data_IF_744727490022
#
_entry.id   IF_744727490022
#
_cell.length_a   1.000
_cell.length_b   1.000
_cell.length_c   1.000
_cell.angle_alpha   90.00
_cell.angle_beta   90.00
_cell.angle_gamma   90.00
#
_symmetry.space_group_name_H-M   'P 1'
#
loop_
_entity.id
_entity.type
_entity.pdbx_description
1 polymer ?
#
# COMPACT_ATOMS: atom_id res chain seq x y z
N UNK A 1 32.75 4.71 -7.66
CA UNK A 1 32.33 5.85 -8.28
C UNK A 1 32.15 6.38 -9.60
N UNK A 2 30.98 5.77 -10.61
CA UNK A 2 30.56 6.47 -11.92
C UNK A 2 29.32 6.94 -11.88
N UNK A 3 29.31 8.06 -11.99
CA UNK A 3 27.91 8.69 -12.44
C UNK A 3 27.42 8.29 -13.51
N UNK A 4 26.14 7.51 -13.00
CA UNK A 4 25.46 6.83 -14.25
C UNK A 4 24.80 8.69 -14.60
N UNK A 5 25.19 8.70 -15.53
CA UNK A 5 24.74 10.04 -16.37
C UNK A 5 23.16 9.65 -17.23
N UNK A 6 22.29 9.84 -16.93
CA UNK A 6 21.33 9.66 -18.22
C UNK A 6 21.32 9.90 -19.32
N UNK A 7 21.02 9.62 -20.68
CA UNK A 7 21.78 9.27 -22.05
C UNK A 7 21.98 10.84 -22.60
N UNK A 8 21.71 11.81 -21.50
CA UNK A 8 21.47 13.27 -21.78
C UNK A 8 22.15 14.19 -20.66
N UNK A 9 22.61 13.62 -19.54
CA UNK A 9 23.82 14.27 -18.21
C UNK A 9 22.56 15.15 -17.78
N UNK A 10 21.16 14.91 -17.54
CA UNK A 10 20.10 15.97 -16.82
C UNK A 10 19.76 15.10 -15.64
N UNK A 11 19.55 16.02 -14.47
CA UNK A 11 18.97 15.20 -13.10
C UNK A 11 17.51 15.79 -12.93
N UNK A 12 16.87 14.64 -13.46
CA UNK A 12 15.15 14.64 -12.92
C UNK A 12 15.28 14.84 -11.28
N UNK A 13 14.50 15.66 -10.69
CA UNK A 13 14.37 15.78 -9.32
C UNK A 13 12.38 15.44 -8.98
N UNK A 14 12.79 13.82 -8.96
CA UNK A 14 11.75 13.01 -8.67
C UNK A 14 10.63 13.15 -7.34
N UNK A 15 11.72 14.00 -6.22
CA UNK A 15 10.82 14.35 -5.35
C UNK A 15 10.08 15.92 -5.69
N UNK A 16 10.81 16.69 -6.53
CA UNK A 16 9.81 18.05 -7.16
C UNK A 16 8.46 17.26 -7.68
N UNK A 17 9.06 16.60 -8.82
CA UNK A 17 7.72 15.77 -9.71
C UNK A 17 6.32 15.26 -8.33
N UNK A 18 6.81 14.77 -7.49
CA UNK A 18 6.01 14.33 -6.08
C UNK A 18 5.59 15.31 -5.82
N UNK A 19 6.29 16.52 -6.03
CA UNK A 19 5.47 17.74 -4.75
C UNK A 19 4.53 18.56 -5.81
N UNK A 20 4.92 18.54 -6.84
CA UNK A 20 4.17 19.04 -8.23
C UNK A 20 3.29 18.51 -8.47
N UNK A 21 2.68 17.27 -8.48
CA UNK A 21 1.93 16.39 -8.83
C UNK A 21 0.39 16.53 -7.46
N UNK A 22 1.11 16.75 -6.23
CA UNK A 22 0.92 17.10 -4.69
C UNK A 22 0.02 18.14 -5.03
N UNK A 23 0.70 19.51 -5.37
CA UNK A 23 0.36 20.94 -5.70
C UNK A 23 -0.99 20.98 -6.64
N UNK A 24 -1.04 19.98 -7.77
CA UNK A 24 -2.09 20.10 -9.03
C UNK A 24 -3.38 19.54 -8.52
N UNK A 25 -2.83 17.85 -7.68
CA UNK A 25 -4.31 17.53 -7.09
C UNK A 25 -4.85 18.48 -5.91
N UNK A 26 -3.97 19.40 -4.95
CA UNK A 26 -4.44 20.18 -3.81
C UNK A 26 -5.23 21.28 -4.63
N UNK A 27 -4.78 22.04 -5.78
CA UNK A 27 -5.25 23.11 -6.29
C UNK A 27 -6.56 23.25 -7.15
N UNK A 28 -7.28 22.61 -6.36
CA UNK A 28 -8.56 22.80 -7.02
C UNK A 28 -9.02 23.97 -7.09
N UNK A 29 -8.48 25.29 -7.62
CA UNK A 29 -9.27 26.62 -7.08
C UNK A 29 -10.34 26.67 -8.05
N UNK A 30 -11.38 26.46 -7.05
CA UNK A 30 -12.92 26.46 -7.19
C UNK A 30 -13.54 27.26 -8.57
N UNK A 31 -13.08 27.62 -9.67
CA UNK A 31 -13.62 28.40 -11.09
C UNK A 31 -13.65 26.99 -12.12
N UNK A 32 -15.52 26.68 -12.26
CA UNK A 32 -15.73 25.30 -12.69
C UNK A 32 -15.55 26.24 -14.81
N UNK A 33 -14.68 25.83 -15.15
CA UNK A 33 -14.67 25.83 -16.41
C UNK A 33 -14.13 24.72 -17.17
N UNK A 34 -13.90 23.63 -17.23
CA UNK A 34 -12.63 22.62 -17.63
C UNK A 34 -13.84 22.48 -18.74
N UNK A 35 -13.67 22.49 -19.97
CA UNK A 35 -13.88 22.12 -21.29
C UNK A 35 -13.27 20.72 -21.54
N UNK A 36 -13.80 19.54 -21.68
CA UNK A 36 -13.27 18.37 -21.85
C UNK A 36 -12.45 17.87 -23.11
N UNK A 37 -11.10 18.52 -22.68
CA UNK A 37 -9.93 18.12 -23.94
C UNK A 37 -8.80 17.92 -22.81
N UNK A 38 -8.45 16.38 -23.66
CA UNK A 38 -7.10 16.13 -22.53
C UNK A 38 -5.96 17.33 -22.92
N UNK A 39 -5.94 17.89 -21.78
CA UNK A 39 -4.17 18.63 -21.15
C UNK A 39 -3.74 18.34 -20.29
N UNK A 40 -2.79 17.56 -20.26
CA UNK A 40 -2.54 17.24 -19.21
C UNK A 40 -1.10 18.83 -18.58
N UNK A 41 -1.62 18.80 -17.29
CA UNK A 41 -0.87 20.47 -16.67
C UNK A 41 0.97 20.12 -16.66
N UNK A 42 1.17 21.17 -17.87
CA UNK A 42 2.47 21.34 -18.09
C UNK A 42 3.50 21.90 -16.79
N UNK A 43 3.77 21.33 -16.53
CA UNK A 43 4.85 21.60 -15.15
C UNK A 43 6.00 22.60 -15.77
N UNK A 44 5.63 23.79 -15.34
CA UNK A 44 6.92 24.53 -16.19
C UNK A 44 7.91 25.34 -15.29
N UNK A 45 7.65 24.77 -14.11
CA UNK A 45 9.11 25.02 -12.97
C UNK A 45 9.79 24.20 -12.21
N UNK A 46 11.04 24.73 -12.20
CA UNK A 46 11.79 23.52 -11.37
C UNK A 46 11.42 23.44 -9.60
N UNK A 47 11.75 23.17 -8.82
CA UNK A 47 11.25 23.19 -7.15
C UNK A 47 11.58 24.43 -6.32
N UNK A 48 13.05 24.99 -7.27
CA UNK A 48 13.60 26.34 -7.06
C UNK A 48 12.75 27.37 -7.36
N UNK A 49 11.97 27.46 -8.33
CA UNK A 49 11.04 27.87 -9.34
C UNK A 49 11.33 28.84 -10.02
N UNK A 50 12.74 28.45 -11.00
CA UNK A 50 13.37 28.83 -12.25
C UNK A 50 12.67 27.49 -13.12
N UNK A 51 12.53 28.54 -14.29
CA UNK A 51 11.63 27.62 -15.32
C UNK A 51 12.16 26.87 -16.08
N UNK A 52 11.65 25.74 -16.43
CA UNK A 52 11.82 24.67 -16.96
C UNK A 52 12.34 24.71 -18.47
N UNK A 53 13.31 24.21 -19.15
CA UNK A 53 13.12 23.89 -21.12
C UNK A 53 11.92 23.38 -21.27
N UNK A 54 11.72 23.19 -22.76
CA UNK A 54 10.14 22.69 -23.48
C UNK A 54 10.65 21.49 -23.10
N UNK A 55 12.13 21.05 -23.36
CA UNK A 55 12.00 19.69 -23.69
C UNK A 55 12.28 19.01 -22.37
N UNK A 56 12.77 19.79 -20.94
CA UNK A 56 12.06 19.03 -19.50
C UNK A 56 10.81 19.29 -19.15
N UNK A 57 10.49 20.19 -19.74
CA UNK A 57 9.01 20.17 -19.39
C UNK A 57 8.06 18.69 -20.05
N UNK A 58 8.42 18.47 -21.16
CA UNK A 58 8.18 17.49 -21.86
C UNK A 58 8.33 15.79 -21.26
N UNK A 59 9.54 16.01 -20.93
CA UNK A 59 10.41 14.77 -20.22
C UNK A 59 8.99 14.45 -18.95
N UNK A 60 8.90 15.54 -17.64
CA UNK A 60 8.49 15.52 -16.68
C UNK A 60 6.97 15.54 -17.28
N UNK A 61 6.09 15.76 -18.20
CA UNK A 61 4.70 15.48 -18.76
C UNK A 61 4.77 14.17 -18.70
N UNK A 62 5.50 13.62 -19.51
CA UNK A 62 5.63 12.22 -20.36
C UNK A 62 5.64 11.12 -18.36
N UNK A 63 6.54 11.65 -18.35
CA UNK A 63 6.35 10.72 -16.63
C UNK A 63 5.22 10.50 -16.06
N UNK A 64 4.51 11.70 -15.62
CA UNK A 64 3.70 12.34 -15.48
C UNK A 64 2.67 11.17 -16.25
N UNK A 65 2.27 11.48 -17.04
CA UNK A 65 1.28 10.40 -17.84
C UNK A 65 1.68 9.53 -17.46
N UNK A 66 2.54 8.61 -17.44
CA UNK A 66 2.87 6.87 -17.59
C UNK A 66 2.48 6.94 -16.07
N UNK A 67 2.49 7.68 -14.98
CA UNK A 67 2.26 7.42 -13.40
C UNK A 67 1.05 7.31 -13.15
N UNK A 68 0.16 8.21 -14.02
CA UNK A 68 -0.60 8.74 -13.49
C UNK A 68 -1.55 7.74 -13.95
N UNK A 69 -1.13 7.06 -15.38
CA UNK A 69 -2.39 5.78 -16.18
C UNK A 69 -1.94 4.43 -15.50
N UNK A 70 -0.85 4.43 -14.58
CA UNK A 70 -0.64 2.95 -13.91
C UNK A 70 -1.18 3.25 -12.74
N UNK A 71 -1.35 4.40 -11.93
CA UNK A 71 -2.41 4.35 -10.85
C UNK A 71 -3.84 4.20 -11.02
N UNK A 72 -4.18 4.76 -12.05
CA UNK A 72 -5.29 4.69 -12.61
C UNK A 72 -5.76 3.03 -12.83
N UNK A 73 -4.61 2.57 -13.74
CA UNK A 73 -5.21 1.41 -13.85
C UNK A 73 -5.39 -0.14 -12.28
N UNK A 74 -4.20 0.75 -11.23
CA UNK A 74 -4.98 0.19 -9.54
C UNK A 74 -6.47 0.24 -9.49
N UNK A 75 -6.49 1.55 -9.76
CA UNK A 75 -7.70 1.74 -9.16
C UNK A 75 -9.16 1.14 -10.20
N UNK A 76 -9.07 1.09 -11.34
CA UNK A 76 -9.87 0.50 -12.12
C UNK A 76 -10.33 -1.16 -11.96
N UNK A 77 -8.78 -1.97 -11.66
CA UNK A 77 -8.42 -3.09 -11.46
C UNK A 77 -9.42 -3.54 -9.95
N UNK A 78 -9.46 -2.57 -8.72
CA UNK A 78 -10.11 -2.72 -7.46
C UNK A 78 -11.50 -2.65 -7.89
N UNK A 79 -11.64 -1.66 -8.91
CA UNK A 79 -13.30 -1.45 -8.76
C UNK A 79 -13.94 -3.35 -9.72
N UNK A 80 -13.07 -3.36 -10.33
CA UNK A 80 -13.22 -4.76 -11.40
C UNK A 80 -13.48 -6.14 -10.25
N UNK A 81 -12.52 -6.18 -9.19
CA UNK A 81 -12.70 -6.92 -7.73
C UNK A 81 -13.41 -6.55 -7.14
N UNK A 82 -14.19 -5.75 -6.82
CA UNK A 82 -15.15 -4.88 -6.20
C UNK A 82 -16.59 -5.68 -6.67
N UNK A 83 -16.47 -5.58 -8.31
CA UNK A 83 -17.67 -5.42 -8.55
C UNK A 83 -18.09 -6.62 -9.06
N UNK A 84 -17.24 -7.34 -8.76
CA UNK A 84 -17.46 -9.24 -9.21
C UNK A 84 -17.09 -9.71 -8.02
N UNK A 85 -17.33 -9.11 -6.79
CA UNK A 85 -17.30 -9.46 -5.16
C UNK A 85 -16.44 -10.51 -5.11
N UNK A 86 -15.19 -10.25 -5.40
CA UNK A 86 -13.92 -10.27 -5.25
C UNK A 86 -13.46 -10.52 -3.73
N UNK A 87 -13.87 -9.49 -3.43
CA UNK A 87 -13.88 -8.75 -2.25
C UNK A 87 -14.78 -7.56 -1.95
N UNK A 88 -15.40 -7.03 -0.84
CA UNK A 88 -16.20 -5.87 -0.34
C UNK A 88 -15.38 -4.55 -0.60
N UNK A 89 -16.63 -3.90 -1.04
CA UNK A 89 -16.17 -2.14 -0.91
C UNK A 89 -15.53 -1.92 0.16
N UNK A 90 -14.34 -1.36 0.28
CA UNK A 90 -13.43 -0.89 1.24
C UNK A 90 -14.22 -0.29 2.59
N UNK A 91 -14.32 -0.91 3.94
CA UNK A 91 -15.06 -0.03 4.75
C UNK A 91 -14.82 1.22 5.23
N UNK A 92 -13.89 1.92 4.61
CA UNK A 92 -13.16 3.34 4.98
C UNK A 92 -13.26 4.65 3.96
N UNK A 93 -14.04 3.46 2.78
CA UNK A 93 -14.35 4.13 1.69
C UNK A 93 -16.02 4.64 1.83
N UNK A 94 -16.89 3.39 2.45
CA UNK A 94 -17.92 3.85 2.54
C UNK A 94 -18.73 4.62 3.60
N UNK A 95 -19.00 5.69 3.47
CA UNK A 95 -19.17 6.79 4.72
C UNK A 95 -20.18 6.10 6.15
N UNK A 96 -20.81 5.27 5.39
CA UNK A 96 -21.40 4.43 6.33
C UNK A 96 -21.13 3.35 7.25
N UNK A 97 -20.12 3.03 6.99
CA UNK A 97 -18.86 2.37 7.69
C UNK A 97 -17.37 2.78 7.97
N UNK A 98 -17.26 4.05 7.13
CA UNK A 98 -16.16 4.27 7.75
C UNK A 98 -15.96 5.07 8.89
N UNK A 99 -14.61 5.38 9.91
CA UNK A 99 -14.72 5.56 11.06
C UNK A 99 -15.17 7.16 10.78
N UNK A 100 -16.07 8.17 11.77
CA UNK A 100 -16.71 8.79 11.78
C UNK A 100 -15.54 10.69 11.55
N UNK A 101 -14.30 10.00 11.92
CA UNK A 101 -13.23 11.08 11.98
C UNK A 101 -12.37 11.36 10.56
N UNK A 102 -12.32 9.98 9.89
CA UNK A 102 -12.07 9.93 8.76
C UNK A 102 -13.12 11.16 7.64
N UNK A 103 -14.31 11.02 7.88
CA UNK A 103 -14.60 12.02 7.27
C UNK A 103 -15.11 13.74 7.52
N UNK A 104 -14.50 13.68 9.01
CA UNK A 104 -14.90 14.82 9.63
C UNK A 104 -13.72 15.98 9.37
N UNK A 105 -14.03 17.24 8.40
CA UNK A 105 -12.94 17.86 7.94
C UNK A 105 -12.19 18.80 8.89
N UNK A 106 -12.80 18.68 9.86
CA UNK A 106 -12.00 19.34 11.02
C UNK A 106 -10.99 18.41 12.01
N UNK A 107 -10.92 17.08 11.82
CA UNK A 107 -10.24 16.00 12.33
C UNK A 107 -9.14 15.75 10.89
N UNK A 108 -9.57 15.89 9.48
CA UNK A 108 -8.54 15.91 8.34
C UNK A 108 -7.76 16.89 8.31
N UNK A 109 -8.52 18.06 9.04
CA UNK A 109 -7.37 18.99 8.43
C UNK A 109 -6.71 19.43 9.38
N UNK A 110 -6.76 18.72 10.81
CA UNK A 110 -6.13 18.94 12.13
C UNK A 110 -5.08 18.12 12.22
N UNK A 111 -5.11 16.80 11.25
CA UNK A 111 -3.69 15.45 10.63
C UNK A 111 -3.08 16.28 9.46
N UNK A 112 -3.69 17.04 8.29
CA UNK A 112 -3.19 17.36 7.34
C UNK A 112 -1.85 18.44 8.51
N UNK A 113 -2.32 19.50 9.47
CA UNK A 113 -1.44 20.48 9.90
C UNK A 113 -0.65 19.87 10.83
N UNK A 114 -0.59 18.73 11.46
CA UNK A 114 0.48 17.45 12.14
C UNK A 114 1.17 17.43 11.39
N UNK A 115 0.87 16.51 9.86
CA UNK A 115 1.90 16.25 9.31
C UNK A 115 2.68 17.57 8.32
N UNK A 116 2.02 18.56 7.79
CA UNK A 116 2.85 19.91 7.35
C UNK A 116 3.92 20.21 8.39
N UNK A 117 3.63 20.22 9.68
CA UNK A 117 4.41 20.31 10.82
C UNK A 117 5.51 19.47 10.69
N UNK A 118 5.33 18.18 11.24
CA UNK A 118 6.38 16.73 10.69
C UNK A 118 7.11 17.63 9.45
N UNK A 119 6.75 17.28 8.26
CA UNK A 119 7.41 17.54 6.74
C UNK A 119 8.13 18.73 7.16
N UNK A 120 8.17 19.81 8.02
CA UNK A 120 9.42 20.53 7.99
C UNK A 120 10.10 20.01 8.64
N UNK A 121 10.35 19.36 9.89
CA UNK A 121 11.08 18.65 10.56
C UNK A 121 11.92 17.92 9.56
N UNK A 122 11.33 16.77 9.18
CA UNK A 122 11.61 15.92 8.17
C UNK A 122 12.71 16.88 6.96
N UNK A 123 12.09 17.92 5.79
CA UNK A 123 12.95 18.36 5.52
C UNK A 123 14.18 19.02 5.83
N UNK A 124 14.37 19.51 7.12
CA UNK A 124 15.25 20.00 8.15
C UNK A 124 16.33 18.89 8.43
N UNK A 125 15.63 17.96 8.19
CA UNK A 125 16.82 16.62 9.11
C UNK A 125 17.39 15.83 7.87
N UNK A 126 16.80 15.73 6.40
CA UNK A 126 16.48 15.72 5.53
C UNK A 126 18.12 16.49 4.54
N UNK A 127 17.98 17.93 4.79
CA UNK A 127 18.90 18.83 4.83
C UNK A 127 20.09 18.43 4.93
N UNK A 128 20.24 18.37 6.26
CA UNK A 128 20.99 18.00 7.29
C UNK A 128 21.85 16.67 7.00
N UNK A 129 21.20 15.51 6.54
CA UNK A 129 21.55 14.54 6.27
C UNK A 129 21.56 13.69 7.64
N UNK A 130 20.51 14.01 8.42
CA UNK A 130 20.49 13.08 9.94
C UNK A 130 19.34 11.96 10.15
N UNK A 131 19.46 11.23 9.37
CA UNK A 131 18.95 9.69 9.06
C UNK A 131 19.35 8.87 10.36
N UNK A 132 20.41 9.27 11.31
CA UNK A 132 20.72 8.20 12.57
C UNK A 132 20.53 9.10 14.08
N UNK A 133 20.07 9.79 14.04
CA UNK A 133 19.60 11.04 14.91
C UNK A 133 18.73 9.96 16.27
N UNK A 134 17.65 9.33 16.08
CA UNK A 134 16.77 7.98 16.83
C UNK A 134 18.12 7.40 17.52
N UNK A 135 19.10 6.82 17.00
CA UNK A 135 19.97 5.69 18.04
C UNK A 135 20.65 7.25 18.93
N UNK A 136 20.91 8.12 18.70
CA UNK A 136 21.44 9.19 19.78
C UNK A 136 20.30 9.33 21.09
N UNK A 137 18.93 8.99 20.49
CA UNK A 137 17.82 9.81 21.46
C UNK A 137 17.29 8.68 22.22
N UNK A 138 17.37 7.07 21.93
CA UNK A 138 16.56 6.30 22.03
C UNK A 138 17.75 4.85 22.59
N UNK A 139 18.95 5.40 23.25
CA UNK A 139 19.75 4.51 23.49
C UNK A 139 19.28 3.88 25.65
N UNK A 140 18.27 3.80 25.46
CA UNK A 140 17.81 3.94 27.02
C UNK A 140 17.68 1.88 27.06
N UNK A 141 17.64 1.56 26.37
CA UNK A 141 17.64 -0.14 25.90
C UNK A 141 18.09 -0.54 24.81
N UNK A 142 18.67 -0.69 24.44
CA UNK A 142 19.53 -0.86 23.24
C UNK A 142 19.44 -2.70 23.00
N UNK A 143 19.08 -3.34 23.89
CA UNK A 143 18.80 -5.03 23.56
C UNK A 143 17.58 -5.12 22.99
N UNK A 144 16.74 -3.96 23.25
CA UNK A 144 15.43 -4.28 22.98
C UNK A 144 15.00 -3.93 21.20
N UNK A 145 16.15 -3.13 20.66
CA UNK A 145 15.95 -2.99 19.14
C UNK A 145 16.82 -3.56 17.93
N UNK A 146 17.25 -3.79 17.46
CA UNK A 146 18.24 -4.26 16.85
C UNK A 146 18.65 -2.98 15.94
N UNK A 147 19.76 -2.70 15.99
CA UNK A 147 20.44 -1.55 15.14
C UNK A 147 20.03 -0.66 14.32
N UNK A 148 19.72 -1.78 13.17
CA UNK A 148 19.21 -1.54 11.83
C UNK A 148 17.84 -0.25 11.85
N UNK A 149 16.81 -0.97 13.15
CA UNK A 149 15.64 -0.20 13.42
C UNK A 149 15.99 0.78 14.56
N UNK A 150 17.18 1.24 14.73
CA UNK A 150 16.66 2.55 15.73
C UNK A 150 17.48 3.66 14.48
N UNK A 151 16.97 3.79 13.62
CA UNK A 151 17.20 4.91 12.74
C UNK A 151 15.53 5.67 12.08
N UNK A 152 16.28 7.18 12.10
CA UNK A 152 14.73 7.95 11.41
C UNK A 152 14.29 6.92 9.83
N UNK A 153 14.02 6.31 9.74
CA UNK A 153 13.75 5.73 7.91
C UNK A 153 12.50 6.93 7.89
N UNK A 154 12.32 7.43 6.24
CA UNK A 154 11.99 8.10 5.81
C UNK A 154 11.90 9.94 6.32
N UNK A 155 13.46 10.01 7.38
CA UNK A 155 13.38 11.28 7.92
C UNK A 155 12.60 11.56 8.78
N UNK A 156 11.51 10.70 8.81
CA UNK A 156 10.13 10.94 9.58
C UNK A 156 10.85 10.92 11.87
N UNK A 157 9.82 11.56 12.41
CA UNK A 157 10.55 12.23 13.71
C UNK A 157 10.18 10.92 14.39
N UNK A 158 11.40 10.37 15.08
CA UNK A 158 11.09 9.42 16.33
C UNK A 158 10.79 7.94 15.42
N UNK A 159 11.53 7.72 13.95
CA UNK A 159 11.34 6.88 13.64
C UNK A 159 10.02 5.91 13.36
N UNK A 160 9.61 4.92 14.40
CA UNK A 160 8.59 4.04 14.53
C UNK A 160 8.87 3.95 16.17
N UNK A 161 9.17 4.57 16.59
CA UNK A 161 8.91 4.63 17.82
C UNK A 161 7.95 5.78 19.48
N UNK A 162 7.00 6.47 18.15
CA UNK A 162 6.05 7.28 18.84
C UNK A 162 4.56 6.92 18.47
N UNK A 163 3.47 7.53 19.52
CA UNK A 163 2.07 7.16 19.01
C UNK A 163 1.98 8.62 17.90
N UNK A 164 2.66 9.53 17.79
CA UNK A 164 2.72 10.69 16.85
C UNK A 164 3.40 10.38 15.74
N UNK A 165 3.86 9.27 15.32
CA UNK A 165 4.74 8.62 14.11
C UNK A 165 3.66 7.45 13.49
N UNK A 166 3.17 6.77 14.36
CA UNK A 166 2.02 5.60 14.15
C UNK A 166 1.01 6.32 13.84
N UNK A 167 0.39 7.92 14.46
CA UNK A 167 -1.09 8.35 14.08
C UNK A 167 -0.67 8.92 12.66
N UNK A 168 0.29 9.44 12.16
CA UNK A 168 0.63 10.26 10.76
C UNK A 168 0.85 9.35 9.64
N UNK A 169 1.68 8.32 10.17
CA UNK A 169 1.87 7.25 8.96
C UNK A 169 0.95 6.61 8.00
N UNK A 170 -0.31 6.38 8.02
CA UNK A 170 -1.04 6.19 7.05
C UNK A 170 -1.37 7.09 6.27
N UNK A 171 -1.50 8.38 6.94
CA UNK A 171 -1.95 9.47 6.26
C UNK A 171 -0.59 10.22 5.32
N UNK A 172 0.27 9.88 5.88
CA UNK A 172 2.23 10.11 5.09
C UNK A 172 1.96 9.39 4.27
N UNK A 173 1.85 7.74 4.00
CA UNK A 173 1.75 6.66 2.84
C UNK A 173 1.20 7.14 2.02
N UNK A 174 -0.42 7.14 2.01
CA UNK A 174 -1.31 7.97 1.11
C UNK A 174 -0.67 8.78 0.50
N UNK A 175 -0.53 10.30 1.47
CA UNK A 175 -0.20 11.27 0.08
C UNK A 175 1.06 10.79 -0.55
N UNK A 176 1.88 10.37 -0.15
CA UNK A 176 3.52 9.67 -0.80
C UNK A 176 3.25 9.59 -2.10
N UNK A 177 2.33 8.10 -1.75
CA UNK A 177 1.74 7.56 -3.01
C UNK A 177 0.15 7.87 -3.71
N UNK A 178 -0.33 9.32 -3.76
CA UNK A 178 -1.48 9.85 -4.26
C UNK A 178 -2.46 9.35 -4.07
N UNK A 179 -2.80 8.84 -2.79
CA UNK A 179 -4.00 8.62 -2.58
C UNK A 179 -4.28 6.59 -2.70
N UNK A 180 -3.37 5.75 -3.41
CA UNK A 180 -3.18 4.51 -4.34
C UNK A 180 -2.59 3.61 -3.31
N UNK A 181 -2.43 3.74 -2.12
CA UNK A 181 -1.13 3.20 -1.39
C UNK A 181 -2.21 2.24 -0.67
N UNK A 182 -2.85 2.15 -0.12
CA UNK A 182 -4.16 0.88 0.62
C UNK A 182 -5.11 0.43 -1.07
N UNK A 183 -4.94 0.55 -2.24
CA UNK A 183 -5.40 0.11 -3.21
C UNK A 183 -3.93 -0.85 -3.72
N UNK A 184 -3.09 -0.63 -3.55
CA UNK A 184 -1.87 -1.21 -3.99
C UNK A 184 -1.90 -2.27 -2.72
N UNK A 185 -2.23 -2.11 -1.52
CA UNK A 185 -1.99 -3.19 -0.55
C UNK A 185 -3.23 -4.43 -0.83
N UNK A 186 -4.60 -3.63 -1.21
CA UNK A 186 -5.54 -5.00 -1.49
C UNK A 186 -5.46 -5.50 -2.42
N UNK A 187 -4.15 -5.27 -3.72
CA UNK A 187 -3.49 -6.41 -4.55
C UNK A 187 -3.59 -7.68 -4.00
N UNK A 188 -3.34 -7.83 -2.82
CA UNK A 188 -3.48 -9.53 -2.30
C UNK A 188 -4.37 -10.12 -1.79
N UNK A 189 -5.69 -9.08 -1.53
CA UNK A 189 -7.26 -9.24 -1.37
C UNK A 189 -7.31 -10.65 -2.56
N UNK A 190 -7.19 -10.49 -3.62
CA UNK A 190 -7.62 -11.16 -4.74
C UNK A 190 -7.41 -13.38 -3.94
N UNK A 191 -6.12 -12.95 -4.31
CA UNK A 191 -5.46 -14.35 -3.74
C UNK A 191 -5.79 -15.21 -2.28
N UNK A 192 -6.11 -13.92 -1.36
CA UNK A 192 -6.65 -14.63 0.00
C UNK A 192 -7.91 -14.65 -0.26
N UNK A 193 -8.92 -14.12 -0.92
CA UNK A 193 -10.24 -14.55 -1.28
C UNK A 193 -10.23 -16.34 -1.96
N UNK A 194 -9.18 -16.07 -3.04
CA UNK A 194 -9.09 -17.38 -2.88
C UNK A 194 -8.04 -18.28 -2.34
N UNK A 195 -7.75 -18.35 -1.81
CA UNK A 195 -7.36 -19.20 -0.43
C UNK A 195 -8.16 -19.66 0.31
N UNK A 196 -9.29 -18.67 0.64
CA UNK A 196 -9.96 -18.97 1.87
C UNK A 196 -11.29 -19.50 1.45
N UNK A 197 -11.38 -19.60 0.08
CA UNK A 197 -12.80 -19.94 -0.53
C UNK A 197 -13.17 -21.20 -0.29
N UNK A 198 -12.60 -22.33 0.17
CA UNK A 198 -13.25 -23.49 0.75
C UNK A 198 -12.79 -23.71 2.37
N UNK A 199 -12.19 -22.70 2.75
CA UNK A 199 -11.82 -23.19 4.05
C UNK A 199 -12.69 -22.04 5.18
N UNK A 200 -12.76 -22.61 6.23
CA UNK A 200 -13.28 -22.34 7.84
C UNK A 200 -12.81 -20.83 8.15
N UNK A 201 -13.15 -19.77 7.77
CA UNK A 201 -12.48 -18.28 8.56
C UNK A 201 -12.55 -18.35 9.91
N UNK A 202 -13.47 -19.37 10.91
CA UNK A 202 -13.41 -19.16 12.24
C UNK A 202 -12.85 -20.28 13.01
N UNK A 203 -11.72 -21.36 11.83
CA UNK A 203 -10.49 -22.00 12.12
C UNK A 203 -9.44 -21.78 11.33
N UNK A 204 -9.38 -20.85 10.84
CA UNK A 204 -7.93 -20.46 10.02
C UNK A 204 -7.23 -19.46 11.15
N UNK A 205 -6.26 -20.02 11.21
CA UNK A 205 -5.26 -19.19 11.44
C UNK A 205 -4.35 -17.78 10.50
N UNK A 206 -4.45 -17.14 11.32
CA UNK A 206 -4.01 -15.56 9.92
C UNK A 206 -2.34 -15.15 10.90
N UNK A 207 -1.33 -14.87 10.31
CA UNK A 207 -0.97 -14.08 11.07
C UNK A 207 0.04 -12.67 10.20
N UNK A 208 -0.44 -11.26 10.57
CA UNK A 208 0.43 -10.18 10.28
C UNK A 208 1.79 -9.99 10.76
N UNK A 209 2.69 -10.58 9.91
CA UNK A 209 4.22 -9.98 9.76
C UNK A 209 4.83 -8.50 9.55
N UNK A 210 5.24 -7.84 11.09
CA UNK A 210 4.99 -6.14 10.79
C UNK A 210 4.04 -5.38 10.36
N UNK A 211 2.73 -5.66 11.56
CA UNK A 211 1.57 -4.87 11.04
C UNK A 211 1.10 -3.99 10.68
N UNK A 212 2.44 -3.03 11.18
CA UNK A 212 2.78 -1.65 10.99
C UNK A 212 1.55 -0.93 12.51
N UNK A 213 0.32 0.12 11.58
CA UNK A 213 -0.72 0.44 12.12
C UNK A 213 -2.19 -0.59 12.49
N UNK A 214 -1.95 -1.94 11.43
CA UNK A 214 -3.06 -2.84 11.38
C UNK A 214 -3.84 -2.66 9.66
N UNK A 215 -3.53 -1.47 9.26
CA UNK A 215 -4.01 -1.29 8.16
C UNK A 215 -4.33 -2.18 7.11
N UNK A 216 -3.44 -3.26 6.67
CA UNK A 216 -3.55 -4.10 5.71
C UNK A 216 -4.94 -5.06 6.31
N UNK A 217 -3.79 -5.59 7.79
CA UNK A 217 -5.13 -6.67 8.72
C UNK A 217 -6.58 -6.03 8.82
N UNK A 218 -6.92 -4.81 8.89
CA UNK A 218 -7.86 -4.13 9.22
C UNK A 218 -8.73 -5.18 7.67
N UNK A 219 -8.06 -4.93 6.40
CA UNK A 219 -9.06 -4.61 5.05
C UNK A 219 -9.00 -6.72 5.31
N UNK A 220 -8.47 -7.58 5.35
CA UNK A 220 -8.05 -8.86 5.63
C UNK A 220 -9.70 -9.23 6.62
N UNK A 221 -9.17 -8.72 8.05
CA UNK A 221 -10.65 -9.04 8.30
C UNK A 221 -12.12 -8.45 8.43
N UNK A 222 -11.88 -7.76 7.51
CA UNK A 222 -13.12 -6.93 7.15
C UNK A 222 -14.22 -7.78 6.32
N UNK A 223 -13.19 -8.65 5.27
CA UNK A 223 -13.55 -9.55 4.30
C UNK A 223 -13.72 -11.16 4.86
N UNK A 224 -12.90 -11.31 5.87
CA UNK A 224 -12.49 -12.77 6.71
C UNK A 224 -13.04 -12.35 8.45
N UNK A 225 -14.14 -12.00 8.91
CA UNK A 225 -14.31 -11.40 10.10
C UNK A 225 -14.13 -12.20 11.42
N UNK A 226 -14.16 -13.36 10.83
CA UNK A 226 -14.29 -15.02 12.02
C UNK A 226 -12.95 -15.16 11.80
N UNK A 227 -12.09 -14.12 11.11
CA UNK A 227 -10.60 -14.91 11.44
C UNK A 227 -10.03 -15.09 12.51
N UNK A 228 -9.28 -16.33 12.93
CA UNK A 228 -7.69 -16.15 14.26
C UNK A 228 -7.06 -15.28 14.09
N UNK A 229 -6.89 -13.81 14.28
CA UNK A 229 -5.85 -13.55 13.56
C UNK A 229 -4.67 -13.15 14.86
N UNK A 230 -3.65 -12.93 14.33
CA UNK A 230 -2.32 -12.21 14.94
C UNK A 230 -1.77 -11.47 14.26
N UNK A 231 -1.75 -10.08 14.98
CA UNK A 231 -0.51 -9.41 14.40
C UNK A 231 0.62 -9.27 15.36
N UNK A 232 1.80 -9.33 14.85
CA UNK A 232 3.32 -9.33 15.25
C UNK A 232 3.65 -7.54 14.78
N UNK A 233 4.24 -7.19 15.63
CA UNK A 233 4.66 -5.59 15.25
C UNK A 233 6.28 -5.41 16.37
N UNK A 234 6.80 -4.93 16.32
CA UNK A 234 8.31 -4.30 16.75
C UNK A 234 7.83 -3.33 17.74
N UNK A 235 6.96 -1.94 17.27
CA UNK A 235 6.77 -0.72 17.70
C UNK A 235 5.37 -0.99 18.79
N UNK A 236 5.94 -0.90 20.38
CA UNK A 236 4.62 -1.21 21.04
C UNK A 236 3.44 0.69 20.71
N UNK A 237 4.06 1.43 19.74
CA UNK A 237 2.91 2.62 19.15
C UNK A 237 2.48 2.13 18.19
N UNK A 238 3.18 1.56 17.27
CA UNK A 238 2.23 0.87 15.66
C UNK A 238 1.32 0.02 16.31
N UNK A 239 1.25 -1.33 17.39
CA UNK A 239 1.07 -2.44 17.82
C UNK A 239 -0.46 -1.57 18.77
N UNK A 240 -0.20 -0.83 19.13
CA UNK A 240 -1.21 0.15 19.66
C UNK A 240 -2.52 0.58 18.71
N UNK A 241 -2.00 1.33 17.34
CA UNK A 241 -2.89 1.48 16.74
C UNK A 241 -3.28 0.31 15.93
N UNK A 242 -2.76 -0.62 15.70
CA UNK A 242 -3.15 -2.13 15.04
C UNK A 242 -4.33 -2.47 16.39
N UNK A 243 -4.51 -2.20 17.14
CA UNK A 243 -5.52 -2.79 18.42
C UNK A 243 -6.59 -1.81 18.40
N UNK A 244 -6.28 -0.49 18.34
CA UNK A 244 -7.73 0.65 18.15
C UNK A 244 -8.29 0.26 16.94
N UNK A 245 -7.45 0.35 16.04
CA UNK A 245 -7.81 0.30 14.17
C UNK A 245 -9.29 -1.16 14.13
N UNK A 246 -8.43 -1.91 14.74
CA UNK A 246 -9.13 -3.13 14.41
C UNK A 246 -9.90 -3.60 15.39
N UNK A 247 -10.43 -2.98 16.61
CA UNK A 247 -11.25 -3.23 17.70
C UNK A 247 -12.98 -3.26 16.89
N UNK A 248 -13.20 -2.45 15.42
CA UNK A 248 -14.56 -2.73 15.36
C UNK A 248 -14.78 -3.94 14.78
N UNK A 249 -14.22 -4.92 14.96
CA UNK A 249 -14.02 -6.28 14.32
C UNK A 249 -14.35 -7.02 15.76
N UNK A 250 -14.24 -6.31 17.19
CA UNK A 250 -14.54 -7.50 18.07
C UNK A 250 -15.81 -7.78 17.99
N UNK A 251 -16.34 -9.42 18.68
CA UNK A 251 -17.75 -9.48 18.64
C UNK A 251 -18.10 -10.09 17.22
N UNK A 252 -17.11 -10.29 16.21
CA UNK A 252 -17.39 -10.39 15.16
C UNK A 252 -17.44 -12.07 14.79
N UNK A 253 -17.01 -13.04 15.49
CA UNK A 253 -16.58 -14.18 15.54
C UNK A 253 -15.10 -14.58 15.43
N UNK A 254 -14.44 -13.73 15.28
CA UNK A 254 -13.04 -14.17 15.43
C UNK A 254 -12.48 -13.42 16.46
N UNK A 255 -11.24 -13.15 16.61
CA UNK A 255 -10.09 -12.85 17.71
C UNK A 255 -8.80 -12.15 17.06
N UNK A 256 -8.48 -11.14 17.70
CA UNK A 256 -6.70 -10.82 17.25
C UNK A 256 -5.83 -10.90 18.69
N UNK A 257 -4.90 -11.82 18.34
CA UNK A 257 -3.53 -11.64 19.21
C UNK A 257 -2.99 -10.54 18.85
N UNK A 258 -2.33 -9.91 19.93
CA UNK A 258 -1.01 -8.81 19.65
C UNK A 258 0.42 -9.27 20.31
N UNK A 259 1.25 -9.45 19.34
CA UNK A 259 2.73 -9.99 19.73
C UNK A 259 3.26 -8.90 19.40
N UNK A 260 4.00 -8.34 21.01
CA UNK A 260 5.08 -7.15 20.38
C UNK A 260 6.60 -8.35 20.22
N UNK A 261 6.99 -7.99 19.31
CA UNK A 261 8.13 -9.01 18.80
C UNK A 261 8.82 -8.68 17.66
N UNK A 262 10.21 -9.00 16.96
CA UNK A 262 11.24 -9.05 16.57
C UNK A 262 10.64 -10.01 15.14
N UNK A 263 10.33 -9.59 14.32
CA UNK A 263 10.25 -10.69 13.29
C UNK A 263 11.56 -11.39 12.95
N UNK A 264 12.63 -11.31 13.29
CA UNK A 264 13.54 -12.30 13.46
C UNK A 264 13.65 -13.53 14.88
N UNK A 265 12.68 -13.53 15.54
CA UNK A 265 12.74 -14.41 16.44
C UNK A 265 11.50 -13.98 17.06
N UNK A 266 10.07 -14.38 16.37
CA UNK A 266 9.23 -14.69 16.78
C UNK A 266 8.64 -15.86 17.74
N UNK A 267 8.08 -15.45 19.02
CA UNK A 267 8.03 -16.37 19.93
C UNK A 267 6.44 -17.04 19.71
N UNK A 268 6.69 -17.51 18.31
CA UNK A 268 5.39 -17.95 17.96
C UNK A 268 5.60 -19.90 17.70
N UNK A 269 4.97 -20.59 17.94
CA UNK A 269 4.90 -22.22 17.51
C UNK A 269 5.51 -22.52 15.90
N UNK A 270 6.13 -23.54 15.67
CA UNK A 270 6.30 -24.17 14.51
C UNK A 270 4.67 -24.94 13.66
N UNK A 271 4.40 -24.41 12.76
CA UNK A 271 3.61 -24.41 12.01
C UNK A 271 2.39 -23.85 12.44
N UNK A 272 2.24 -23.16 12.97
CA UNK A 272 1.03 -22.48 13.88
C UNK A 272 0.16 -21.93 12.89
N UNK A 273 0.63 -21.31 11.49
CA UNK A 273 -0.20 -20.44 10.92
C UNK A 273 -1.08 -20.99 9.72
N UNK A 274 -1.92 -20.96 9.54
CA UNK A 274 -2.52 -21.67 7.83
C UNK A 274 -2.34 -20.34 6.67
N UNK A 275 -2.44 -19.28 7.34
CA UNK A 275 -1.86 -17.95 6.34
C UNK A 275 -1.42 -17.15 7.36
N UNK A 276 0.03 -16.04 6.31
CA UNK A 276 0.66 -15.62 6.55
C UNK A 276 0.78 -14.38 5.69
N UNK A 277 0.29 -12.78 6.55
CA UNK A 277 0.84 -12.17 5.32
C UNK A 277 2.07 -10.53 5.93
N UNK A 278 2.09 -10.07 5.18
CA UNK A 278 3.66 -9.07 4.78
C UNK A 278 3.37 -7.91 4.12
N UNK A 279 3.57 -7.01 4.58
CA UNK A 279 3.25 -5.81 4.25
C UNK A 279 4.35 -4.85 4.15
N UNK A 280 4.97 -4.23 3.10
CA UNK A 280 6.37 -3.36 3.16
C UNK A 280 7.08 -3.53 4.39
N UNK A 281 7.76 -4.98 4.42
CA UNK A 281 8.86 -5.07 5.55
C UNK A 281 10.25 -5.25 4.70
N UNK A 282 10.64 -5.42 3.52
CA UNK A 282 11.45 -6.36 3.09
C UNK A 282 12.52 -5.27 2.57
N UNK A 283 11.67 -4.15 1.92
CA UNK A 283 12.55 -3.18 1.59
C UNK A 283 13.54 -2.49 2.69
N UNK A 284 12.99 -2.73 4.07
CA UNK A 284 13.46 -1.72 5.11
C UNK A 284 14.57 -2.45 5.93
N UNK A 285 14.30 -4.10 5.64
CA UNK A 285 15.67 -4.85 5.95
C UNK A 285 16.84 -4.90 5.48
N UNK A 286 17.91 -4.85 6.50
CA UNK A 286 19.43 -5.58 5.79
C UNK A 286 19.01 -7.30 5.26
N UNK A 287 19.82 -7.53 4.51
CA UNK A 287 19.83 -8.23 3.55
C UNK A 287 20.02 -9.72 4.39
N UNK A 288 21.02 -9.51 5.28
CA UNK A 288 20.84 -11.48 6.07
C UNK A 288 19.40 -11.13 6.86
N UNK A 289 19.22 -10.08 7.54
CA UNK A 289 17.48 -9.88 7.98
C UNK A 289 16.63 -10.55 7.35
N UNK A 290 16.92 -10.16 6.40
CA UNK A 290 15.90 -10.47 5.28
C UNK A 290 15.77 -12.65 5.23
N UNK A 291 16.93 -12.80 5.12
CA UNK A 291 16.90 -14.29 5.22
C UNK A 291 16.32 -14.74 6.35
N UNK A 292 16.49 -14.19 7.65
CA UNK A 292 15.90 -14.64 8.81
C UNK A 292 14.33 -14.42 8.87
N UNK A 293 13.99 -13.15 8.35
CA UNK A 293 12.80 -13.20 9.01
C UNK A 293 12.00 -14.33 7.47
N UNK A 294 12.38 -14.40 6.47
CA UNK A 294 11.95 -15.52 5.66
C UNK A 294 11.85 -16.88 6.15
N UNK A 295 13.40 -17.33 6.73
CA UNK A 295 13.05 -18.41 7.72
C UNK A 295 11.95 -18.92 8.94
N UNK A 296 11.86 -17.56 9.40
CA UNK A 296 11.02 -17.64 10.38
C UNK A 296 9.20 -17.98 10.08
N UNK A 297 8.94 -16.75 9.17
CA UNK A 297 7.98 -17.13 8.43
C UNK A 297 7.15 -18.48 7.89
N UNK A 298 8.58 -19.16 7.61
CA UNK A 298 8.29 -20.31 6.55
C UNK A 298 7.82 -21.51 8.09
N UNK A 299 9.10 -21.08 8.53
CA UNK A 299 9.22 -22.02 10.32
C UNK A 299 7.66 -21.96 10.70
N UNK A 300 6.83 -20.62 10.96
CA UNK A 300 5.30 -20.27 11.89
C UNK A 300 4.53 -21.32 10.64
N UNK A 301 4.84 -20.88 9.50
CA UNK A 301 3.54 -21.68 8.44
C UNK A 301 3.45 -22.97 8.41
N UNK A 302 2.42 -23.18 8.36
CA UNK A 302 1.67 -24.60 8.31
C UNK A 302 2.42 -25.25 7.28
N UNK A 303 2.70 -26.79 6.52
CA UNK A 303 2.27 -27.05 5.45
C UNK A 303 1.29 -26.95 4.68
N UNK A 304 1.18 -26.70 3.32
CA UNK A 304 0.22 -26.33 2.70
C UNK A 304 -0.44 -24.98 3.27
N UNK A 305 -0.28 -24.53 3.96
CA UNK A 305 -0.39 -22.62 3.95
C UNK A 305 0.43 -21.79 2.93
N UNK A 306 -0.46 -20.63 3.25
CA UNK A 306 0.43 -19.57 2.27
C UNK A 306 1.15 -17.91 2.90
N UNK A 307 1.87 -17.49 2.02
CA UNK A 307 1.86 -16.23 2.45
C UNK A 307 1.92 -15.47 1.42
N UNK A 308 1.20 -14.22 1.40
CA UNK A 308 1.02 -13.31 0.93
C UNK A 308 1.84 -11.89 0.96
N UNK A 309 2.55 -11.68 0.55
CA UNK A 309 3.73 -11.03 0.71
C UNK A 309 3.84 -9.71 -0.19
N UNK A 310 3.35 -8.45 0.06
CA UNK A 310 3.42 -7.07 -1.26
C UNK A 310 4.62 -6.60 -0.32
N UNK A 311 5.44 -5.68 -1.42
CA UNK A 311 6.08 -4.72 -1.35
C UNK A 311 6.53 -3.92 -2.04
N UNK A 312 7.30 -3.34 -2.30
CA UNK A 312 7.62 -2.30 -3.59
C UNK A 312 8.53 -3.37 -4.52
N UNK A 313 8.29 -2.77 -5.65
CA UNK A 313 8.47 -2.96 -7.07
C UNK A 313 10.45 -3.50 -6.93
N UNK A 314 10.91 -4.25 -7.91
CA UNK A 314 12.03 -4.55 -8.10
C UNK A 314 12.90 -3.83 -9.30
N UNK A 315 14.18 -3.68 -9.80
CA UNK A 315 14.55 -3.81 -11.23
C UNK A 315 14.37 -4.75 -11.88
N UNK A 316 13.48 -4.29 -13.03
CA UNK A 316 12.62 -5.50 -13.95
C UNK A 316 11.29 -5.31 -13.90
N UNK A 317 10.39 -4.98 -12.59
CA UNK A 317 9.37 -5.13 -12.89
C UNK A 317 8.60 -4.34 -13.35
N UNK A 318 9.07 -3.29 -13.81
CA UNK A 318 8.93 -2.32 -15.03
C UNK A 318 8.52 -2.74 -16.18
N UNK A 319 9.05 -3.63 -17.20
CA UNK A 319 8.75 -4.58 -18.11
C UNK A 319 7.84 -4.76 -18.67
N UNK A 320 6.84 -5.18 -17.20
CA UNK A 320 5.60 -5.94 -17.49
C UNK A 320 4.52 -4.54 -18.00
N UNK A 321 5.02 -3.32 -17.22
CA UNK A 321 3.91 -2.15 -16.87
C UNK A 321 3.99 -1.07 -17.98
N UNK A 322 5.15 -1.23 -18.85
CA UNK A 322 6.03 0.00 -19.93
C UNK A 322 6.85 1.09 -19.06
N UNK A 323 7.04 1.33 -18.19
CA UNK A 323 7.94 1.78 -17.06
C UNK A 323 9.27 1.55 -16.84
N UNK A 324 10.05 0.70 -17.50
CA UNK A 324 11.01 0.33 -17.36
C UNK A 324 12.12 1.56 -17.28
N UNK A 325 12.49 2.13 -17.78
CA UNK A 325 13.26 3.50 -17.87
C UNK A 325 12.51 4.53 -16.52
N UNK A 326 11.98 4.78 -16.07
CA UNK A 326 10.98 5.66 -15.26
C UNK A 326 11.30 4.92 -13.89
N UNK A 327 11.27 3.92 -13.43
CA UNK A 327 11.20 3.02 -12.66
C UNK A 327 13.02 3.14 -12.04
N UNK A 328 13.50 2.65 -12.83
CA UNK A 328 14.88 2.65 -12.74
C UNK A 328 15.50 3.71 -11.97
N UNK A 329 15.36 4.79 -13.12
CA UNK A 329 15.60 6.84 -12.56
C UNK A 329 15.14 6.61 -11.02
N UNK A 330 13.54 5.92 -10.27
CA UNK A 330 13.13 6.39 -9.74
C UNK A 330 13.79 5.31 -8.35
N UNK A 331 13.95 4.25 -8.40
CA UNK A 331 14.89 3.50 -7.98
C UNK A 331 16.30 3.77 -7.36
N UNK A 332 16.76 4.08 -7.90
CA UNK A 332 18.19 4.90 -8.16
C UNK A 332 18.30 5.91 -6.94
N UNK A 333 17.24 6.82 -7.08
CA UNK A 333 16.88 8.35 -6.31
C UNK A 333 16.37 8.37 -4.84
N UNK A 334 15.60 7.33 -5.07
CA UNK A 334 14.54 7.15 -4.34
C UNK A 334 14.82 6.67 -2.56
N UNK A 335 15.74 6.08 -2.68
CA UNK A 335 16.05 5.75 -1.59
C UNK A 335 16.57 6.67 -0.72
N UNK A 336 17.76 7.47 -1.58
CA UNK A 336 19.23 8.47 -1.09
C UNK A 336 17.83 9.77 -0.81
N UNK A 337 16.78 10.38 -0.99
CA UNK A 337 15.86 10.70 -0.93
C UNK A 337 14.96 10.78 0.38
N UNK A 338 14.64 9.44 0.64
CA UNK A 338 13.74 9.26 1.76
C UNK A 338 14.82 8.35 3.27
N UNK A 339 15.72 8.46 3.19
CA UNK A 339 16.53 7.68 3.83
C UNK A 339 16.28 6.09 4.32
N UNK A 340 16.24 5.59 3.06
CA UNK A 340 16.09 3.80 2.66
C UNK A 340 17.42 3.55 2.65
N UNK A 341 17.94 2.94 3.65
CA UNK A 341 19.44 2.48 3.23
C UNK A 341 19.83 1.11 2.81
N UNK A 342 18.65 0.48 2.99
CA UNK A 342 18.82 -1.27 2.43
C UNK A 342 17.66 -0.84 1.12
N UNK A 343 17.06 -0.32 0.81
CA UNK A 343 16.25 -0.28 -0.11
C UNK A 343 17.03 -0.96 -1.64
N UNK A 344 18.45 -0.07 -1.86
CA UNK A 344 19.08 -0.10 -2.90
C UNK A 344 19.58 -2.24 -3.41
N UNK A 345 19.76 -2.51 -1.87
CA UNK A 345 20.12 -3.96 -2.39
C UNK A 345 18.33 -4.70 -2.20
N UNK A 346 17.57 -4.59 -1.49
CA UNK A 346 16.22 -5.03 -1.88
C UNK A 346 15.88 -5.08 -3.20
N UNK A 347 15.84 -3.85 -3.87
CA UNK A 347 15.76 -3.82 -5.52
C UNK A 347 16.45 -4.66 -6.40
N UNK A 348 17.46 -5.29 -6.04
CA UNK A 348 18.50 -6.12 -6.84
C UNK A 348 18.20 -7.53 -6.25
N UNK A 349 17.42 -7.78 -4.86
CA UNK A 349 17.60 -9.29 -4.14
C UNK A 349 16.55 -10.11 -5.14
N UNK A 350 16.91 -11.12 -5.54
CA UNK A 350 15.78 -12.20 -6.31
C UNK A 350 15.25 -12.40 -4.62
N UNK A 351 13.65 -12.32 -4.77
CA UNK A 351 12.87 -12.43 -3.87
C UNK A 351 12.42 -14.04 -3.90
N UNK A 352 12.35 -14.25 -4.96
CA UNK A 352 11.89 -15.85 -5.60
C UNK A 352 12.79 -17.22 -4.70
N UNK A 353 13.95 -16.41 -4.96
CA UNK A 353 15.21 -17.74 -4.64
C UNK A 353 15.65 -17.29 -3.39
N UNK A 354 15.36 -16.39 -2.68
CA UNK A 354 15.46 -15.82 -1.01
C UNK A 354 14.40 -16.71 -0.41
N UNK A 355 13.17 -16.87 -0.94
CA UNK A 355 11.93 -17.41 0.02
C UNK A 355 11.91 -18.87 -0.60
N UNK A 356 12.73 -19.41 -1.96
CA UNK A 356 12.63 -20.47 -1.77
C UNK A 356 14.33 -21.99 -1.38
N UNK A 357 15.12 -20.47 -0.56
CA UNK A 357 15.99 -20.89 -0.02
C UNK A 357 15.55 -21.08 1.76
N UNK A 358 14.55 -20.08 1.80
CA UNK A 358 14.10 -20.34 3.73
C UNK A 358 12.60 -21.38 3.45
N UNK A 359 12.67 -22.62 2.42
CA UNK A 359 11.68 -23.55 2.36
C UNK A 359 9.95 -23.59 2.00
N UNK A 360 10.09 -21.76 0.81
CA UNK A 360 9.04 -22.00 0.84
C UNK A 360 8.71 -21.63 -1.26
N UNK A 361 7.51 -21.99 -1.62
CA UNK A 361 7.29 -22.58 -3.18
C UNK A 361 6.92 -21.03 -3.75
N UNK A 362 7.41 -20.27 -5.11
CA UNK A 362 6.47 -19.32 -5.31
C UNK A 362 5.18 -19.54 -6.04
N UNK A 363 4.17 -18.62 -6.36
CA UNK A 363 3.30 -19.32 -6.86
C UNK A 363 2.73 -18.41 -7.83
N UNK A 364 2.66 -17.13 -7.52
CA UNK A 364 2.50 -16.25 -8.63
C UNK A 364 3.01 -14.49 -7.73
N UNK A 365 2.99 -13.46 -8.61
CA UNK A 365 3.30 -12.15 -8.83
C UNK A 365 2.22 -11.77 -9.58
N UNK A 366 2.59 -10.04 -9.25
CA UNK A 366 1.28 -9.25 -9.92
C UNK A 366 1.68 -7.72 -8.76
N UNK A 367 1.72 -7.18 -10.18
CA UNK A 367 2.65 -5.73 -9.83
C UNK A 367 0.93 -4.45 -9.99
N UNK A 368 1.71 -3.52 -8.95
CA UNK A 368 0.61 -2.76 -8.89
C UNK A 368 1.35 -1.42 -8.69
N UNK A 369 1.78 -0.25 -9.92
CA UNK A 369 2.14 0.85 -9.62
C UNK A 369 3.57 0.37 -9.32
N UNK A 370 3.42 0.95 -8.39
CA UNK A 370 4.97 0.78 -7.66
C UNK A 370 5.42 -0.35 -6.66
N UNK A 371 4.06 -1.16 -6.81
CA UNK A 371 4.06 -2.04 -5.54
C UNK A 371 3.78 -3.54 -6.01
N UNK A 372 4.14 -4.44 -5.48
CA UNK A 372 4.21 -6.04 -5.86
C UNK A 372 4.03 -6.79 -5.00
N UNK A 373 2.81 -7.72 -5.35
CA UNK A 373 2.67 -9.17 -4.42
C UNK A 373 2.69 -10.23 -5.17
N UNK A 374 3.33 -10.93 -4.12
CA UNK A 374 3.96 -12.55 -4.27
C UNK A 374 3.36 -13.64 -3.68
N UNK A 375 2.99 -14.30 -3.95
CA UNK A 375 2.32 -15.93 -3.06
C UNK A 375 3.50 -16.71 -3.02
N UNK A 376 3.37 -17.21 -1.63
CA UNK A 376 4.56 -18.44 -1.77
C UNK A 376 3.71 -19.49 -0.92
N UNK A 377 3.67 -20.69 -0.98
CA UNK A 377 3.47 -21.67 -0.47
C UNK A 377 4.20 -22.82 0.09
N UNK A 378 3.80 -23.40 1.47
CA UNK A 378 4.90 -24.16 2.78
C UNK A 378 4.55 -25.57 1.44
N UNK A 379 5.12 -26.57 0.97
CA UNK A 379 5.19 -27.78 0.34
C UNK A 379 4.73 -28.91 2.20
N UNK A 380 4.41 -29.47 1.81
CA UNK A 380 3.81 -30.59 2.36
C UNK A 380 5.34 -31.04 2.39
N UNK A 381 5.58 -32.69 3.74
CA UNK A 381 6.81 -33.21 3.98
C UNK A 381 6.81 -34.20 2.57
N UNK A 382 8.45 -34.20 2.53
CA UNK A 382 8.33 -35.12 0.92
C UNK A 382 8.05 -34.82 -0.48
N UNK A 383 6.97 -33.61 -0.61
CA UNK A 383 7.43 -32.86 -1.78
C UNK A 383 8.09 -32.11 -2.22
N UNK A 384 9.45 -32.52 -3.25
CA UNK A 384 10.15 -31.72 -3.88
C UNK A 384 9.43 -30.64 -4.68
N UNK A 385 10.67 -29.63 -4.30
CA UNK A 385 10.27 -28.34 -4.70
C UNK A 385 10.67 -28.15 -6.79
N UNK A 386 9.50 -27.87 -7.84
CA UNK A 386 9.94 -27.96 -8.74
C UNK A 386 10.94 -26.58 -8.66
N UNK A 387 12.00 -26.90 -9.36
CA UNK A 387 12.81 -25.43 -9.60
C UNK A 387 11.83 -24.21 -10.08
N UNK A 388 12.29 -22.99 -9.99
CA UNK A 388 11.91 -22.04 -10.64
C UNK A 388 11.77 -21.29 -12.11
N UNK A 389 12.29 -22.05 -12.80
CA UNK A 389 12.36 -22.05 -14.34
C UNK A 389 11.25 -22.87 -14.79
N UNK A 390 10.51 -23.60 -13.90
CA UNK A 390 9.31 -24.36 -15.00
C UNK A 390 7.58 -24.41 -14.46
N UNK A 391 7.43 -22.67 -13.52
CA UNK A 391 6.34 -22.68 -13.68
C UNK A 391 5.77 -21.46 -14.53
N UNK A 392 4.68 -21.54 -14.95
CA UNK A 392 3.85 -20.62 -15.65
C UNK A 392 3.22 -19.15 -15.00
N UNK A 393 3.55 -18.66 -15.44
CA UNK A 393 3.04 -17.34 -15.12
C UNK A 393 1.20 -17.18 -14.91
N UNK A 394 0.66 -17.45 -13.89
CA UNK A 394 -0.56 -17.54 -13.20
C UNK A 394 -0.84 -15.98 -13.45
N UNK A 395 -1.24 -15.75 -14.75
CA UNK A 395 -2.25 -14.73 -15.01
C UNK A 395 -3.79 -15.30 -14.36
N UNK A 396 -4.50 -14.42 -13.21
CA UNK A 396 -5.94 -14.42 -13.14
C UNK A 396 -6.40 -15.02 -13.89
N UNK A 397 -7.18 -16.34 -14.39
CA UNK A 397 -8.35 -16.10 -15.50
C UNK A 397 -8.97 -15.71 -15.19
N UNK A 398 -9.56 -14.94 -16.26
CA UNK A 398 -10.43 -13.50 -16.59
C UNK A 398 -11.72 -14.18 -16.30
N UNK A 399 -11.95 -14.60 -15.21
CA UNK A 399 -14.00 -14.71 -15.48
C UNK A 399 -15.09 -14.65 -16.28
N UNK A 400 -14.90 -15.41 -17.03
CA UNK A 400 -16.24 -15.38 -18.32
C UNK A 400 -17.09 -15.13 -17.69
N UNK A 401 -17.58 -13.95 -17.82
CA UNK A 401 -19.35 -13.16 -17.56
C UNK A 401 -19.97 -14.08 -18.39
N UNK A 402 -20.87 -14.96 -17.74
CA UNK A 402 -22.12 -15.56 -18.61
C UNK A 402 -22.97 -14.66 -19.10
N UNK A 403 -22.73 -14.39 -20.21
CA UNK A 403 -23.51 -13.42 -21.68
C UNK A 403 -25.27 -13.20 -21.59
N UNK A 404 -25.72 -13.74 -20.07
CA UNK A 404 -27.13 -14.01 -19.75
C UNK A 404 -27.22 -12.49 -19.09
N UNK A 405 -26.45 -11.82 -18.60
CA UNK A 405 -27.41 -10.67 -18.13
C UNK A 405 -27.53 -9.18 -19.12
N UNK A 406 -27.24 -9.26 -19.90
CA UNK A 406 -27.09 -7.96 -20.80
C UNK A 406 -28.40 -7.48 -21.72
N UNK A 407 -29.09 -8.87 -21.88
CA UNK A 407 -30.26 -9.03 -22.52
C UNK A 407 -31.73 -8.31 -21.84
N UNK A 408 -31.75 -7.69 -20.63
CA UNK A 408 -32.93 -7.25 -19.78
C UNK A 408 -33.04 -5.81 -19.55
N UNK A 409 -32.46 -4.90 -20.29
CA UNK A 409 -32.71 -3.21 -20.04
C UNK A 409 -33.10 -2.20 -20.92
N UNK A 410 -32.95 -3.31 -22.26
CA UNK A 410 -33.15 -2.47 -23.51
C UNK A 410 -35.11 -2.76 -23.98
N UNK A 411 -35.95 -2.31 -23.29
CA UNK A 411 -37.04 -2.00 -23.28
C UNK A 411 -38.08 -1.74 -22.64
N UNK A 412 -38.15 -0.32 -22.31
CA UNK A 412 -39.10 0.93 -21.46
C UNK A 412 -39.62 1.72 -22.34
N UNK A 413 -39.83 2.21 -23.57
CA UNK A 413 -40.12 3.32 -24.09
C UNK A 413 -41.30 4.36 -23.19
N UNK A 414 -41.22 5.34 -22.84
CA UNK A 414 -42.17 6.46 -21.89
C UNK A 414 -43.53 6.53 -22.08
N UNK A 415 -44.58 6.00 -21.65
CA UNK A 415 -46.06 6.49 -22.49
C UNK A 415 -46.26 7.88 -22.03
N UNK A 416 -46.89 8.51 -22.84
CA UNK A 416 -47.43 9.62 -22.94
C UNK A 416 -48.24 10.55 -21.97
N UNK A 417 -48.15 11.43 -21.29
CA UNK A 417 -48.56 12.57 -20.20
C UNK A 417 -50.30 12.83 -20.83
N UNK A 418 -51.18 12.76 -19.73
CA UNK A 418 -51.87 13.34 -20.15
C UNK A 418 -51.79 14.51 -18.83
N UNK A 419 -52.25 16.12 -19.06
CA UNK A 419 -52.44 17.07 -18.26
C UNK A 419 -54.04 17.46 -17.73
N UNK A 420 -53.42 17.29 -16.37
CA UNK A 420 -55.12 18.18 -15.93
C UNK A 420 -54.24 18.51 -14.68
N UNK A 421 -54.37 20.21 -15.08
CA UNK A 421 -55.22 21.07 -14.00
C UNK A 421 -54.31 21.82 -12.70
N UNK A 422 -54.26 23.33 -12.93
CA UNK A 422 -53.78 24.32 -11.32
C UNK A 422 -54.97 23.80 -10.34
N UNK A 423 -54.02 23.48 -9.27
CA UNK A 423 -54.35 24.09 -8.17
C UNK A 423 -53.67 24.74 -7.18
N UNK A 424 -53.43 26.09 -6.66
CA UNK A 424 -52.77 26.38 -5.66
C UNK A 424 -53.63 26.11 -4.58
N UNK A 425 -52.82 26.11 -3.50
CA UNK A 425 -52.90 27.16 -2.02
C UNK A 425 -51.88 27.22 -1.09
N UNK A 426 -51.53 28.91 -0.94
CA UNK A 426 -51.02 29.66 -0.01
C UNK A 426 -50.61 29.30 1.37
N UNK A 427 -49.82 30.22 1.11
CA UNK A 427 -48.40 30.01 2.51
C UNK A 427 -49.16 30.30 4.37
N UNK A 428 -48.43 29.51 4.87
CA UNK A 428 -48.89 29.59 5.84
C UNK A 428 -47.47 29.75 6.52
N UNK A 429 -47.45 31.05 7.09
CA UNK A 429 -45.86 31.70 7.80
C UNK A 429 -46.48 30.83 9.36
N UNK A 430 -45.27 30.35 9.81
CA UNK A 430 -45.48 30.34 11.55
C UNK A 430 -44.05 30.80 11.56
N UNK A 431 -43.61 31.15 12.82
CA UNK A 431 -42.20 31.49 13.64
C UNK A 431 -42.35 30.73 15.08
N UNK A 432 -41.23 29.55 15.10
CA UNK A 432 -40.78 29.78 16.49
C UNK A 432 -39.08 29.45 16.03
#
# INVERSE_FOLDING_TARGET
MANSRGTDGRDIDVGAIAQAVARVVMSDDGNGNASAGSATPIVRKTMDGSDMSEEQAQEVSEFLEQHMGAILDVFKRECEFIENGTYKFPYDMDPSTAPAAQWNPLAVSALANANARDQRVVAERRNAKKGQELRETYVADPKRYPDYYLQNFHYQTDGWLSAQSARLYDFQVEMLFLGSADAMRRRALPYIADFMRNRDASTTKHLDVASGTGRFLSFVRDNHPELQSTALELSPHYLESTRKLNKRFEGKGGSLRLVEANAEDMPLEDNEFDMITNVYLFHELPRAVRMTVAKEMARVLKPGGKLFFVDSVQIGDGKENGMEGAFELALDRFPAFNHEPYYKDYAVTNLVELFEEAGLRHEATATAWVSKTMVFSKPFDGQELPRAAELPVVVPQEVETPAAVVEAVAEEKPSETESVGDDEPEIGTRKF
#
